data_IF_475208587312
#
_entry.id   IF_475208587312
#
_cell.length_a   1.000
_cell.length_b   1.000
_cell.length_c   1.000
_cell.angle_alpha   90.00
_cell.angle_beta   90.00
_cell.angle_gamma   90.00
#
_symmetry.space_group_name_H-M   'P 1'
#
loop_
_entity.id
_entity.type
_entity.pdbx_description
1 polymer ?
#
# COMPACT_ATOMS: atom_id res chain seq x y z
N UNK A 1 3.99 18.28 -0.16
CA UNK A 1 2.38 18.73 0.40
C UNK A 1 1.70 18.80 -0.70
N UNK A 2 1.51 19.33 -1.87
CA UNK A 2 0.83 19.37 -3.03
C UNK A 2 0.41 18.09 -3.68
N UNK A 3 1.52 17.07 -3.79
CA UNK A 3 1.42 16.05 -4.41
C UNK A 3 0.12 14.88 -3.55
N UNK A 4 0.69 15.27 -1.81
CA UNK A 4 -0.66 14.39 -1.32
C UNK A 4 -1.91 14.35 -1.47
N UNK A 5 -2.15 16.34 -1.71
CA UNK A 5 -3.58 16.69 -2.05
C UNK A 5 -4.36 15.84 -3.20
N UNK A 6 -3.21 15.87 -3.97
CA UNK A 6 -3.39 15.83 -5.52
C UNK A 6 -4.00 13.99 -5.66
N UNK A 7 -3.27 13.26 -5.15
CA UNK A 7 -3.62 11.86 -4.78
C UNK A 7 -5.07 11.39 -4.20
N UNK A 8 -4.86 12.17 -2.96
CA UNK A 8 -6.32 11.96 -2.41
C UNK A 8 -7.55 12.04 -3.28
N UNK A 9 -7.64 13.42 -3.87
CA UNK A 9 -8.70 13.53 -4.80
C UNK A 9 -8.62 12.81 -6.38
N UNK A 10 -7.64 12.29 -6.77
CA UNK A 10 -7.78 11.33 -7.57
C UNK A 10 -8.14 10.01 -7.56
N UNK A 11 -8.28 9.71 -5.95
CA UNK A 11 -8.31 8.97 -5.36
C UNK A 11 -10.33 8.76 -5.20
N UNK A 12 -10.32 9.76 -4.88
CA UNK A 12 -11.95 10.28 -4.61
C UNK A 12 -12.65 10.29 -5.64
N UNK A 13 -11.99 10.81 -6.78
CA UNK A 13 -12.58 11.14 -8.26
C UNK A 13 -12.42 9.54 -8.83
N UNK A 14 -11.58 8.65 -8.71
CA UNK A 14 -11.68 7.13 -9.37
C UNK A 14 -12.66 6.57 -8.39
N UNK A 15 -13.26 6.54 -6.79
CA UNK A 15 -14.11 5.97 -6.34
C UNK A 15 -15.56 6.21 -6.87
N UNK A 16 -15.38 7.65 -7.07
CA UNK A 16 -16.76 8.19 -7.54
C UNK A 16 -17.34 7.72 -9.13
N UNK A 17 -16.45 8.05 -9.48
CA UNK A 17 -17.00 7.95 -11.03
C UNK A 17 -16.50 6.33 -11.61
N UNK A 18 -16.47 5.57 -10.88
CA UNK A 18 -16.37 4.14 -10.96
C UNK A 18 -16.70 3.67 -9.96
N UNK A 19 -17.91 3.77 -9.06
CA UNK A 19 -18.88 3.14 -8.61
C UNK A 19 -19.65 1.72 -8.81
N UNK A 20 -19.59 1.78 -10.37
CA UNK A 20 -20.10 0.45 -10.99
C UNK A 20 -19.59 -0.18 -11.14
N UNK A 21 -18.19 -0.41 -11.55
CA UNK A 21 -17.19 -1.07 -11.63
C UNK A 21 -16.19 -1.60 -10.85
N UNK A 22 -15.91 -2.04 -9.70
CA UNK A 22 -15.09 -2.43 -8.95
C UNK A 22 -13.68 -2.93 -9.21
N UNK A 23 -13.78 -3.63 -10.10
CA UNK A 23 -12.32 -3.65 -10.68
C UNK A 23 -11.95 -2.85 -11.23
N UNK A 24 -12.11 -1.74 -12.17
CA UNK A 24 -11.78 -0.68 -12.95
C UNK A 24 -11.25 0.01 -12.01
N UNK A 25 -11.93 0.20 -10.75
CA UNK A 25 -11.75 0.95 -9.71
C UNK A 25 -10.32 0.59 -8.79
N UNK A 26 -10.10 -0.87 -8.44
CA UNK A 26 -9.31 -1.37 -7.96
C UNK A 26 -7.96 -1.32 -8.98
N UNK A 27 -7.95 -1.24 -10.44
CA UNK A 27 -7.02 -0.96 -11.41
C UNK A 27 -6.02 0.18 -11.09
N UNK A 28 -7.24 1.58 -11.57
CA UNK A 28 -6.73 2.33 -11.29
C UNK A 28 -6.18 3.52 -9.59
N UNK A 29 -6.40 2.56 -9.06
CA UNK A 29 -6.04 2.90 -7.47
C UNK A 29 -4.89 2.34 -7.57
N UNK A 30 -4.34 1.61 -7.78
CA UNK A 30 -2.94 0.38 -7.68
C UNK A 30 -2.33 0.84 -8.65
N UNK A 31 -2.48 1.84 -9.96
CA UNK A 31 -2.20 2.42 -10.78
C UNK A 31 -1.67 3.92 -10.32
N UNK A 32 -2.31 4.12 -9.45
CA UNK A 32 -1.34 5.74 -8.84
C UNK A 32 -0.58 5.25 -7.79
N UNK A 33 -1.15 4.31 -7.20
CA UNK A 33 0.26 3.99 -5.74
C UNK A 33 1.30 3.49 -6.20
N UNK A 34 1.28 2.89 -7.73
CA UNK A 34 2.52 2.48 -8.33
C UNK A 34 3.32 4.01 -8.89
N UNK A 35 2.84 4.77 -9.49
CA UNK A 35 3.09 5.73 -9.59
C UNK A 35 3.51 7.24 -8.91
N UNK A 36 3.26 6.93 -8.05
CA UNK A 36 3.28 7.66 -6.40
C UNK A 36 4.50 6.71 -5.94
N UNK A 37 5.04 5.92 -5.90
CA UNK A 37 6.28 4.91 -5.77
C UNK A 37 7.11 5.68 -6.74
N UNK A 38 7.01 5.65 -7.85
CA UNK A 38 8.21 5.86 -9.30
C UNK A 38 8.27 7.67 -8.59
N UNK A 39 6.98 8.44 -8.37
CA UNK A 39 7.74 9.70 -8.20
C UNK A 39 8.62 9.84 -6.70
N UNK A 40 7.67 9.51 -5.89
CA UNK A 40 8.70 9.64 -4.67
C UNK A 40 10.21 9.16 -4.55
N UNK A 41 10.33 7.84 -5.45
CA UNK A 41 11.92 7.18 -6.06
C UNK A 41 12.90 8.11 -6.51
N UNK A 42 12.12 8.84 -7.04
CA UNK A 42 12.98 10.02 -8.39
C UNK A 42 13.29 11.48 -7.57
N UNK A 43 12.04 11.77 -6.59
CA UNK A 43 12.12 13.27 -6.25
C UNK A 43 12.39 13.22 -5.09
N UNK A 44 12.91 12.37 -4.09
CA UNK A 44 13.21 12.68 -2.96
C UNK A 44 14.57 12.10 -2.31
N UNK A 45 15.62 12.78 -1.97
CA UNK A 45 16.82 12.24 -1.07
C UNK A 45 16.40 12.55 0.63
N UNK A 46 15.61 11.69 0.80
CA UNK A 46 15.36 11.26 2.06
C UNK A 46 16.69 11.78 2.92
N UNK A 47 16.07 12.49 4.51
CA UNK A 47 17.25 12.50 4.95
C UNK A 47 18.12 11.24 6.10
N UNK A 48 17.69 10.44 5.78
CA UNK A 48 17.84 9.37 6.52
C UNK A 48 17.76 7.59 5.30
N UNK A 49 18.42 6.91 5.30
CA UNK A 49 18.54 5.96 4.22
C UNK A 49 17.48 4.53 4.85
N UNK A 50 16.94 4.64 5.73
CA UNK A 50 16.38 3.99 6.82
C UNK A 50 14.91 3.95 6.23
N UNK A 51 14.64 5.57 6.70
CA UNK A 51 13.25 6.31 6.51
C UNK A 51 12.66 6.09 4.99
N UNK A 52 13.60 6.05 4.12
CA UNK A 52 13.18 5.66 2.65
C UNK A 52 12.95 4.33 2.93
N UNK A 53 13.76 3.41 3.10
CA UNK A 53 13.41 2.18 3.04
C UNK A 53 12.02 1.57 3.48
N UNK A 54 12.06 2.30 4.68
CA UNK A 54 10.70 2.25 5.46
C UNK A 54 9.20 2.59 4.66
N UNK A 55 9.30 3.77 4.33
CA UNK A 55 8.34 4.71 3.21
C UNK A 55 8.19 3.43 2.05
N UNK A 56 9.31 3.34 1.49
CA UNK A 56 9.24 3.12 -0.14
C UNK A 56 8.45 1.26 0.77
N UNK A 57 9.08 0.62 0.92
CA UNK A 57 7.98 -0.64 1.82
C UNK A 57 6.64 -0.47 2.34
N UNK A 58 6.21 0.45 2.81
CA UNK A 58 4.98 0.93 3.13
C UNK A 58 4.26 0.97 2.08
N UNK A 59 4.60 1.90 1.38
CA UNK A 59 3.72 2.26 -0.43
C UNK A 59 3.87 0.91 -1.56
N UNK A 60 4.75 -0.25 -1.34
CA UNK A 60 4.85 -1.29 -2.10
C UNK A 60 3.88 -2.48 -1.80
N UNK A 61 3.86 -2.28 -0.10
CA UNK A 61 2.89 -2.92 0.61
C UNK A 61 1.38 -2.71 0.26
N UNK A 62 1.01 -1.65 0.68
CA UNK A 62 -0.32 -1.17 -0.09
C UNK A 62 -0.72 -1.50 -1.46
N UNK A 63 0.57 -1.02 -2.50
CA UNK A 63 -0.06 -1.16 -3.98
C UNK A 63 -0.43 -2.75 -4.11
N UNK A 64 0.41 -3.59 -3.33
CA UNK A 64 0.58 -5.13 -3.40
C UNK A 64 -0.46 -5.70 -2.98
N UNK A 65 -1.26 -5.14 -1.98
CA UNK A 65 -2.50 -5.40 -1.01
C UNK A 65 -3.84 -5.31 -1.65
N UNK A 66 -3.39 -3.61 -2.53
CA UNK A 66 -4.42 -3.56 -3.73
C UNK A 66 -4.54 -4.14 -4.72
N UNK A 67 -3.13 -4.67 -5.26
CA UNK A 67 -3.39 -6.08 -6.13
C UNK A 67 -3.98 -7.16 -6.00
N UNK A 68 -3.95 -7.69 -4.69
CA UNK A 68 -4.87 -8.39 -3.91
C UNK A 68 -6.08 -8.69 -4.02
N UNK A 69 -6.68 -7.34 -3.68
CA UNK A 69 -8.01 -6.67 -4.00
C UNK A 69 -8.94 -6.85 -5.17
N UNK A 70 -8.00 -6.44 -6.11
CA UNK A 70 -8.25 -6.60 -7.00
C UNK A 70 -8.49 -8.50 -7.85
N UNK A 71 -8.07 -9.11 -7.48
CA UNK A 71 -8.18 -10.17 -7.99
C UNK A 71 -8.98 -11.01 -7.10
N UNK A 72 -9.81 -10.41 -6.21
CA UNK A 72 -11.11 -10.77 -5.58
C UNK A 72 -12.18 -10.33 -6.29
N UNK A 73 -11.89 -9.58 -6.94
CA UNK A 73 -13.17 -9.23 -7.77
C UNK A 73 -13.70 -10.26 -9.02
N UNK A 74 -14.31 -10.05 -9.50
CA UNK A 74 -15.11 -11.34 -10.90
C UNK A 74 -13.81 -11.39 -11.98
N UNK A 75 -12.80 -10.96 -11.86
CA UNK A 75 -11.63 -11.17 -12.84
C UNK A 75 -10.69 -12.45 -12.91
N UNK A 76 -11.09 -12.67 -11.46
CA UNK A 76 -10.56 -14.04 -11.10
C UNK A 76 -12.33 -15.35 -11.19
N UNK A 77 -12.25 -15.94 -11.81
CA UNK A 77 -13.77 -17.04 -12.31
C UNK A 77 -13.71 -18.20 -10.94
N UNK A 78 -12.48 -18.36 -10.67
CA UNK A 78 -11.70 -19.83 -10.32
C UNK A 78 -12.28 -19.38 -8.44
N UNK A 79 -12.83 -19.90 -7.44
CA UNK A 79 -13.02 -19.77 -6.46
C UNK A 79 -11.90 -20.22 -5.41
N UNK A 80 -11.16 -21.53 -6.13
CA UNK A 80 -10.10 -22.38 -5.77
C UNK A 80 -8.67 -21.43 -6.08
N UNK A 81 -9.08 -20.60 -7.03
CA UNK A 81 -7.49 -19.60 -6.94
C UNK A 81 -7.57 -18.53 -6.30
N UNK A 82 -9.21 -18.19 -5.91
CA UNK A 82 -9.37 -17.18 -4.88
C UNK A 82 -9.18 -17.44 -3.47
N UNK A 83 -9.18 -18.30 -3.59
CA UNK A 83 -8.82 -19.08 -1.86
C UNK A 83 -7.14 -18.68 -1.67
N UNK A 84 -6.39 -19.58 -2.68
CA UNK A 84 -5.09 -19.46 -2.65
C UNK A 84 -4.63 -18.02 -2.96
N UNK A 85 -5.04 -17.01 -3.57
CA UNK A 85 -4.47 -15.69 -3.36
C UNK A 85 -5.30 -14.79 -1.67
N UNK A 86 -6.08 -16.07 -1.16
CA UNK A 86 -6.46 -15.26 0.13
C UNK A 86 -5.50 -15.29 1.29
N UNK A 87 -4.54 -16.63 0.93
CA UNK A 87 -3.48 -17.25 2.22
C UNK A 87 -1.91 -16.00 1.85
N UNK A 88 -2.17 -16.06 0.61
CA UNK A 88 -1.44 -14.78 -0.08
C UNK A 88 -1.56 -13.26 0.87
N UNK A 89 -2.81 -12.87 0.56
CA UNK A 89 -2.87 -11.61 1.21
C UNK A 89 -2.96 -10.90 2.50
N UNK A 90 -3.51 -12.76 3.34
CA UNK A 90 -3.36 -12.66 4.82
C UNK A 90 -1.41 -12.35 5.24
N UNK A 91 -0.88 -13.14 4.38
CA UNK A 91 1.00 -13.55 4.95
C UNK A 91 1.07 -11.89 4.46
N UNK A 92 0.75 -11.09 3.57
CA UNK A 92 1.38 -9.73 2.94
C UNK A 92 0.56 -8.47 4.19
N UNK A 93 -0.30 -8.76 4.53
CA UNK A 93 -1.39 -8.08 5.57
C UNK A 93 -0.05 -8.33 7.11
N UNK A 94 0.00 -9.55 7.69
CA UNK A 94 0.58 -9.89 8.55
C UNK A 94 2.17 -8.89 8.62
N UNK A 95 3.05 -9.61 7.38
CA UNK A 95 4.50 -9.11 7.26
C UNK A 95 4.30 -7.53 7.39
N UNK A 96 3.32 -6.64 6.66
CA UNK A 96 2.84 -5.15 7.05
C UNK A 96 3.19 -4.57 8.29
N UNK A 97 1.84 -5.90 8.90
CA UNK A 97 1.62 -5.33 10.61
C UNK A 97 2.78 -5.41 11.38
N UNK A 98 3.32 -6.80 11.15
CA UNK A 98 5.10 -7.01 11.93
C UNK A 98 5.64 -5.81 12.13
N UNK A 99 6.09 -5.92 10.43
CA UNK A 99 7.55 -4.72 10.04
C UNK A 99 6.96 -3.33 10.97
N UNK A 100 5.73 -2.93 10.60
CA UNK A 100 5.36 -1.50 11.13
C UNK A 100 5.44 -1.54 12.67
N UNK A 101 4.64 -2.28 13.67
CA UNK A 101 4.61 -2.90 14.97
C UNK A 101 6.03 -2.88 15.50
N UNK A 102 7.14 -3.74 14.58
CA UNK A 102 8.59 -3.92 15.21
C UNK A 102 9.36 -2.22 15.25
N UNK A 103 9.02 -1.74 14.11
CA UNK A 103 9.95 -0.44 14.18
C UNK A 103 9.20 0.56 15.69
N UNK A 104 7.26 0.20 15.75
CA UNK A 104 6.86 1.22 16.64
C UNK A 104 7.35 0.84 18.11
N UNK A 105 7.56 -0.42 18.01
CA UNK A 105 8.21 -1.25 19.78
C UNK A 105 9.55 -0.68 20.00
N UNK A 106 10.41 -0.46 18.51
CA UNK A 106 11.60 -0.92 18.99
C UNK A 106 12.39 0.86 19.40
N UNK A 107 11.22 1.82 18.71
CA UNK A 107 11.41 3.27 18.70
C UNK A 107 10.63 3.82 20.50
N UNK A 108 9.90 3.08 20.74
CA UNK A 108 8.96 3.42 21.82
C UNK A 108 10.29 3.12 23.13
N UNK A 109 10.87 2.12 23.34
CA UNK A 109 11.53 1.15 24.27
C UNK A 109 12.95 1.96 24.18
N UNK A 110 13.62 2.62 23.13
CA UNK A 110 14.70 3.30 23.08
C UNK A 110 14.32 4.90 23.49
N UNK A 111 12.97 5.33 23.73
CA UNK A 111 12.58 6.81 24.58
C UNK A 111 12.51 6.08 25.56
N UNK A 112 12.01 5.25 26.02
CA UNK A 112 11.64 4.71 27.54
C UNK A 112 12.90 4.43 28.48
N UNK A 113 14.04 3.97 27.58
CA UNK A 113 15.49 3.64 28.05
C UNK A 113 16.28 5.04 28.20
N UNK A 114 16.02 6.21 27.63
CA UNK A 114 16.70 7.26 27.18
C UNK A 114 16.29 8.33 28.25
N UNK A 115 15.28 8.36 28.84
CA UNK A 115 14.55 8.60 30.15
C UNK A 115 15.45 8.53 31.80
#
# INVERSE_FOLDING_TARGET
KHAFLLRRLLVLLIGLTFFGNPSMQLILINLINIFVIIHNGLAEPFLSRHEKRMDFFNEAMVAMTTYHLFMFTDVLPSKAAQYTIGWSFVAFLSLMLAGNSFFVIRSNVKKTFLL
#
